data_IF_070982380142
#
_entry.id   IF_070982380142
#
_cell.length_a   1.000
_cell.length_b   1.000
_cell.length_c   1.000
_cell.angle_alpha   90.00
_cell.angle_beta   90.00
_cell.angle_gamma   90.00
#
_symmetry.space_group_name_H-M   'P 1'
#
loop_
_entity.id
_entity.type
_entity.pdbx_description
1 polymer ?
#
# COMPACT_ATOMS: atom_id res chain seq x y z
N UNK A 1 -23.63 -10.13 0.52
CA UNK A 1 -23.86 -10.91 2.08
C UNK A 1 -22.02 -11.31 2.25
N UNK A 2 -21.44 -11.11 3.55
CA UNK A 2 -20.38 -11.13 4.05
C UNK A 2 -20.03 -12.73 4.34
N UNK A 3 -19.35 -13.27 3.77
CA UNK A 3 -18.45 -15.07 3.90
C UNK A 3 -18.07 -15.24 5.56
N UNK A 4 -17.71 -14.16 5.92
CA UNK A 4 -16.99 -14.58 7.31
C UNK A 4 -18.10 -14.21 8.17
N UNK A 5 -18.79 -13.71 8.43
CA UNK A 5 -20.20 -13.73 9.41
C UNK A 5 -20.87 -15.08 9.44
N UNK A 6 -20.95 -15.58 8.11
CA UNK A 6 -21.73 -17.19 7.97
C UNK A 6 -20.92 -18.26 8.02
N UNK A 7 -19.70 -17.76 8.67
CA UNK A 7 -18.56 -19.17 9.05
C UNK A 7 -19.24 -19.81 10.35
N UNK A 8 -18.70 -21.29 10.29
CA UNK A 8 -18.78 -21.95 11.66
C UNK A 8 -18.18 -20.83 12.97
N UNK A 9 -18.60 -21.74 14.11
CA UNK A 9 -18.83 -20.83 15.09
C UNK A 9 -16.40 -21.19 15.57
N UNK A 10 -15.83 -20.40 16.22
CA UNK A 10 -14.65 -20.42 16.52
C UNK A 10 -14.20 -21.82 16.96
N UNK A 11 -14.79 -22.47 17.90
CA UNK A 11 -15.08 -23.71 18.61
C UNK A 11 -14.77 -24.76 17.70
N UNK A 12 -16.18 -25.24 16.63
CA UNK A 12 -16.64 -25.96 15.61
C UNK A 12 -15.18 -25.49 14.28
N UNK A 13 -14.81 -24.51 14.12
CA UNK A 13 -13.77 -24.09 13.16
C UNK A 13 -12.10 -24.73 13.75
N UNK A 14 -11.73 -24.61 14.80
CA UNK A 14 -10.51 -25.24 15.68
C UNK A 14 -10.62 -26.58 16.19
N UNK A 15 -11.88 -27.27 15.88
CA UNK A 15 -12.16 -28.65 16.25
C UNK A 15 -11.37 -29.49 14.90
N UNK A 16 -12.47 -28.71 13.76
CA UNK A 16 -11.98 -29.31 12.27
C UNK A 16 -10.55 -29.55 11.52
N UNK A 17 -9.64 -28.78 12.97
CA UNK A 17 -8.15 -28.76 12.47
C UNK A 17 -7.35 -30.25 12.29
N UNK A 18 -6.69 -30.70 11.21
CA UNK A 18 -6.27 -31.91 11.18
C UNK A 18 -4.98 -31.62 11.05
N UNK A 19 -4.11 -32.23 11.49
CA UNK A 19 -2.74 -32.12 10.99
C UNK A 19 -1.93 -30.73 10.84
N UNK A 20 -0.35 -31.33 10.40
CA UNK A 20 0.51 -29.94 10.62
C UNK A 20 -0.06 -29.02 10.11
N UNK A 21 0.04 -27.71 10.50
CA UNK A 21 -0.42 -26.49 9.89
C UNK A 21 0.60 -26.61 8.13
N UNK A 22 -0.06 -26.03 7.22
CA UNK A 22 0.22 -25.90 5.99
C UNK A 22 0.70 -24.22 5.86
N UNK A 23 2.00 -24.22 5.31
CA UNK A 23 2.04 -22.41 5.13
C UNK A 23 1.71 -22.11 3.96
N UNK A 24 1.13 -21.36 3.51
CA UNK A 24 1.05 -20.59 2.24
C UNK A 24 1.42 -19.23 2.03
N UNK A 25 1.56 -19.10 0.62
CA UNK A 25 2.11 -17.86 0.00
C UNK A 25 1.56 -16.85 0.46
N UNK A 26 1.63 -15.84 0.29
CA UNK A 26 1.19 -14.36 1.57
C UNK A 26 1.88 -13.76 0.95
N UNK A 27 0.82 -12.26 0.41
CA UNK A 27 0.55 -10.88 -0.51
C UNK A 27 0.30 -10.18 -0.03
N UNK A 28 0.44 -9.63 1.45
CA UNK A 28 -1.02 -8.70 2.43
C UNK A 28 -0.84 -7.44 1.85
N UNK A 29 -0.03 -6.67 0.72
CA UNK A 29 -0.27 -5.46 0.43
C UNK A 29 -0.17 -5.16 -1.08
N UNK A 30 -0.90 -5.09 -1.71
CA UNK A 30 -1.35 -4.26 -3.02
C UNK A 30 -2.15 -3.36 -3.69
N UNK A 31 -1.65 -2.01 -3.93
CA UNK A 31 -2.52 -1.48 -4.19
C UNK A 31 -3.54 -1.90 -5.69
N UNK A 32 -4.73 -1.08 -5.99
CA UNK A 32 -5.66 -1.40 -6.96
C UNK A 32 -5.55 -0.36 -7.84
N UNK A 33 -6.65 -0.29 -8.90
CA UNK A 33 -6.82 0.98 -9.83
C UNK A 33 -7.56 2.03 -9.15
N UNK A 34 -8.20 2.04 -7.76
CA UNK A 34 -8.63 2.52 -7.07
C UNK A 34 -7.88 3.87 -6.37
N UNK A 35 -6.89 3.84 -6.24
CA UNK A 35 -5.67 4.71 -5.74
C UNK A 35 -4.79 4.65 -6.59
N UNK A 36 -3.90 3.80 -7.11
CA UNK A 36 -2.50 3.76 -8.70
C UNK A 36 -2.39 2.83 -8.50
N UNK A 37 -2.27 1.91 -9.06
CA UNK A 37 -1.79 0.20 -9.43
C UNK A 37 -1.15 -0.31 -10.65
N UNK A 38 -0.25 -0.89 -10.82
CA UNK A 38 0.95 -1.45 -12.18
C UNK A 38 -0.87 -2.10 -12.97
N UNK A 39 -1.96 -2.77 -12.09
CA UNK A 39 -2.93 -3.54 -12.15
C UNK A 39 -3.94 -2.71 -13.41
N UNK A 40 -4.19 -3.75 -14.26
CA UNK A 40 -5.45 -2.53 -15.06
C UNK A 40 -6.93 -3.31 -14.55
N UNK A 41 -7.35 -4.21 -13.61
CA UNK A 41 -8.41 -3.75 -13.01
C UNK A 41 -8.15 -5.24 -11.65
N UNK A 42 -8.66 -5.24 -10.57
CA UNK A 42 -9.04 -6.16 -9.57
C UNK A 42 -9.01 -7.45 -10.24
N UNK A 43 -9.48 -7.86 -11.12
CA UNK A 43 -9.25 -9.18 -11.71
C UNK A 43 -7.91 -9.95 -11.90
N UNK A 44 -6.96 -8.90 -12.51
CA UNK A 44 -5.78 -9.21 -12.84
C UNK A 44 -4.92 -10.12 -11.80
N UNK A 45 -5.76 -9.29 -10.30
CA UNK A 45 -4.39 -9.64 -9.30
C UNK A 45 -4.89 -10.83 -8.96
N UNK A 46 -5.91 -11.57 -8.97
CA UNK A 46 -6.44 -12.94 -8.53
C UNK A 46 -5.95 -13.57 -9.49
N UNK A 47 -5.92 -13.26 -10.74
CA UNK A 47 -5.41 -14.43 -11.81
C UNK A 47 -3.69 -14.21 -11.70
N UNK A 48 -3.16 -13.49 -11.63
CA UNK A 48 -1.77 -13.41 -10.52
C UNK A 48 -1.70 -14.75 -9.88
N UNK A 49 -2.39 -14.16 -8.14
CA UNK A 49 -2.11 -15.10 -7.49
C UNK A 49 -2.54 -16.19 -7.67
N UNK A 50 -4.13 -17.17 -8.33
CA UNK A 50 -3.53 -18.58 -8.70
C UNK A 50 -2.67 -18.65 -9.72
N UNK A 51 -2.39 -18.21 -10.56
CA UNK A 51 -0.66 -18.49 -11.45
C UNK A 51 0.11 -18.41 -10.63
N UNK A 52 0.11 -17.64 -9.66
CA UNK A 52 1.98 -17.58 -8.45
C UNK A 52 1.61 -18.69 -7.58
N UNK A 53 0.15 -19.04 -7.09
CA UNK A 53 -0.29 -19.77 -5.87
C UNK A 53 0.00 -19.31 -4.49
N UNK A 54 -0.17 -18.01 -4.73
CA UNK A 54 -0.55 -16.96 -3.44
C UNK A 54 -1.99 -17.35 -3.34
N UNK A 55 -2.48 -17.77 -1.48
CA UNK A 55 -3.46 -17.88 -1.00
C UNK A 55 -4.52 -16.96 -0.64
N UNK A 56 -3.02 -15.48 0.00
CA UNK A 56 -4.10 -14.75 1.14
C UNK A 56 -3.31 -13.16 0.41
N UNK A 57 -3.87 -12.94 -0.23
CA UNK A 57 -3.65 -10.95 -0.89
C UNK A 57 -4.70 -9.71 0.03
N UNK A 58 -3.82 -8.64 0.05
CA UNK A 58 -4.02 -7.76 0.71
C UNK A 58 -4.68 -6.56 0.13
N UNK A 59 -5.79 -6.13 -0.70
CA UNK A 59 -6.23 -4.65 -0.77
C UNK A 59 -5.29 -3.77 0.01
N UNK A 60 -4.85 -2.35 -0.23
CA UNK A 60 -4.15 -1.79 0.71
C UNK A 60 -3.76 -0.17 0.11
N UNK A 61 -5.33 0.09 -0.61
CA UNK A 61 -5.31 1.63 -1.14
C UNK A 61 -5.41 2.66 -0.13
N UNK A 62 -4.49 3.75 -0.98
CA UNK A 62 -4.63 5.15 -0.07
C UNK A 62 -5.71 5.98 -0.07
N UNK A 63 -6.12 5.95 1.12
CA UNK A 63 -7.26 6.74 1.86
C UNK A 63 -8.63 6.11 1.43
N UNK A 64 -8.67 4.97 0.55
CA UNK A 64 -10.07 4.50 0.21
C UNK A 64 -10.38 2.43 0.27
N UNK A 65 -11.83 2.57 0.02
CA UNK A 65 -11.93 1.45 0.25
C UNK A 65 -13.28 1.16 -0.72
N UNK A 66 -13.00 1.96 -2.02
CA UNK A 66 -13.86 1.82 -3.00
C UNK A 66 -13.86 0.32 -3.47
N UNK A 67 -12.36 -0.06 -3.69
CA UNK A 67 -12.41 -1.63 -4.13
C UNK A 67 -12.53 -2.77 -3.29
N UNK A 68 -12.85 -2.74 -2.26
CA UNK A 68 -13.21 -3.65 -1.28
C UNK A 68 -14.26 -4.62 -1.65
N UNK A 69 -15.22 -4.14 -1.90
CA UNK A 69 -16.59 -5.33 -2.56
C UNK A 69 -16.00 -5.61 -3.94
N UNK A 70 -15.59 -5.37 -5.26
CA UNK A 70 -14.73 -6.11 -5.60
C UNK A 70 -13.54 -6.87 -5.31
N UNK A 71 -12.77 -6.65 -4.91
CA UNK A 71 -11.91 -7.28 -4.36
C UNK A 71 -12.54 -8.07 -3.75
N UNK A 72 -13.25 -8.32 -2.56
CA UNK A 72 -14.17 -9.31 -2.08
C UNK A 72 -14.83 -10.40 -3.12
N UNK A 73 -15.48 -9.97 -4.15
CA UNK A 73 -15.99 -11.01 -5.17
C UNK A 73 -15.11 -11.61 -5.82
N UNK A 74 -13.74 -11.02 -6.47
CA UNK A 74 -12.28 -12.05 -7.14
C UNK A 74 -12.01 -12.70 -6.00
N UNK A 75 -11.96 -12.38 -4.68
CA UNK A 75 -11.26 -13.21 -3.79
C UNK A 75 -12.33 -14.69 -3.57
N UNK A 76 -13.29 -14.75 -3.83
CA UNK A 76 -14.45 -16.12 -3.33
C UNK A 76 -14.38 -16.81 -4.63
N UNK A 77 -14.17 -16.29 -5.99
CA UNK A 77 -14.03 -17.03 -7.26
C UNK A 77 -13.13 -17.43 -7.43
N UNK A 78 -11.83 -17.01 -6.78
CA UNK A 78 -10.24 -17.19 -7.25
C UNK A 78 -10.03 -18.58 -5.50
N UNK A 79 -10.54 -18.57 -4.95
CA UNK A 79 -10.25 -18.85 -3.70
C UNK A 79 -8.90 -18.71 -2.74
N UNK A 80 -8.86 -17.23 -3.18
CA UNK A 80 -8.04 -16.34 -2.20
C UNK A 80 -8.22 -15.42 -1.13
N UNK A 81 -7.65 -16.11 -0.12
CA UNK A 81 -8.17 -15.18 1.24
C UNK A 81 -7.67 -13.92 0.99
N UNK A 82 -8.90 -12.63 1.43
CA UNK A 82 -8.74 -11.33 0.92
C UNK A 82 -8.40 -10.63 2.42
N UNK A 83 -7.23 -10.07 2.23
CA UNK A 83 -6.99 -9.07 3.77
C UNK A 83 -7.52 -7.82 3.17
N UNK A 84 -8.71 -6.97 3.93
CA UNK A 84 -9.01 -5.27 3.77
C UNK A 84 -8.32 -4.63 4.85
N UNK A 85 -7.00 -4.10 4.17
CA UNK A 85 -6.23 -2.99 4.66
C UNK A 85 -6.54 -1.69 3.89
N UNK A 86 -6.13 -0.43 4.33
CA UNK A 86 -5.50 0.70 4.37
C UNK A 86 -4.44 1.62 4.49
N UNK A 87 -4.41 2.12 3.38
CA UNK A 87 -2.67 3.02 3.84
C UNK A 87 -3.42 4.51 3.68
N UNK A 88 -2.36 5.13 4.57
CA UNK A 88 -2.46 6.95 4.49
C UNK A 88 -1.01 7.36 4.53
N UNK A 89 -1.00 8.52 4.47
CA UNK A 89 0.33 9.71 4.74
C UNK A 89 -0.29 10.43 5.63
N UNK A 90 0.86 10.50 6.90
CA UNK A 90 0.63 11.31 7.65
C UNK A 90 2.19 12.43 7.72
N UNK A 91 1.94 12.98 8.74
CA UNK A 91 2.97 14.10 8.66
C UNK A 91 3.51 14.35 10.74
N UNK A 92 4.33 13.43 10.67
CA UNK A 92 4.73 13.35 12.34
C UNK A 92 5.77 14.67 12.24
N UNK A 93 5.42 15.93 12.78
CA UNK A 93 6.45 17.30 12.65
C UNK A 93 6.95 17.32 13.71
N UNK A 94 7.37 16.33 14.64
CA UNK A 94 8.27 16.57 15.34
C UNK A 94 9.37 16.20 14.85
N UNK A 95 9.50 14.95 14.09
CA UNK A 95 10.74 14.46 13.07
C UNK A 95 10.61 15.04 12.01
N UNK A 96 9.81 16.16 11.35
CA UNK A 96 10.12 17.00 10.58
C UNK A 96 10.94 17.90 10.70
N UNK A 97 10.26 18.93 11.79
CA UNK A 97 11.40 19.86 12.55
C UNK A 97 12.40 19.15 12.61
N UNK A 98 13.08 18.33 13.48
CA UNK A 98 14.02 17.42 13.11
C UNK A 98 14.72 16.76 12.05
N UNK A 99 14.50 17.16 11.27
CA UNK A 99 14.75 16.62 9.80
C UNK A 99 14.98 15.16 9.88
N UNK A 100 14.36 14.63 10.53
CA UNK A 100 14.31 12.86 10.62
C UNK A 100 13.45 12.51 9.44
N UNK A 101 14.12 11.56 8.40
CA UNK A 101 13.42 10.86 7.28
C UNK A 101 12.59 9.48 8.71
N UNK A 102 11.01 9.37 8.21
CA UNK A 102 10.68 8.01 8.84
C UNK A 102 10.51 7.13 7.86
N UNK A 103 9.55 7.02 7.53
CA UNK A 103 9.59 5.60 5.94
C UNK A 103 9.51 6.36 4.67
N UNK A 104 9.30 7.74 4.45
CA UNK A 104 9.88 8.45 3.37
C UNK A 104 11.16 8.34 3.31
N UNK A 105 11.75 8.33 1.94
CA UNK A 105 13.61 8.75 2.23
C UNK A 105 13.80 10.09 1.71
N UNK A 106 12.78 10.80 1.64
CA UNK A 106 13.08 11.78 0.69
C UNK A 106 12.79 13.13 1.26
N UNK A 107 11.62 12.84 2.20
CA UNK A 107 11.26 13.84 2.84
C UNK A 107 10.66 13.60 4.68
N UNK A 108 11.39 14.15 5.42
CA UNK A 108 11.06 14.75 7.06
C UNK A 108 10.31 14.49 7.01
N UNK A 109 9.87 13.49 8.43
CA UNK A 109 8.53 13.87 9.09
C UNK A 109 7.49 13.13 8.22
N UNK A 110 7.52 12.60 7.10
CA UNK A 110 6.58 11.81 6.26
C UNK A 110 6.29 10.42 6.82
N UNK A 111 5.42 10.12 7.01
CA UNK A 111 5.01 8.55 7.23
C UNK A 111 3.89 7.83 6.91
N UNK A 112 4.13 6.81 6.10
CA UNK A 112 3.31 6.35 5.20
C UNK A 112 2.74 4.84 6.36
N UNK A 113 1.75 4.95 7.08
CA UNK A 113 1.23 4.23 7.82
C UNK A 113 -0.32 3.56 7.16
N UNK A 114 -0.32 2.56 7.69
CA UNK A 114 -1.38 1.36 7.21
C UNK A 114 -1.94 0.75 8.13
N UNK A 115 -3.66 0.43 8.26
CA UNK A 115 -3.87 -0.83 8.78
C UNK A 115 -4.22 -1.94 8.28
N UNK A 116 -4.33 -3.05 9.09
CA UNK A 116 -4.69 -4.45 8.21
C UNK A 116 -5.77 -4.76 9.21
N UNK A 117 -6.88 -5.82 8.21
CA UNK A 117 -7.54 -6.25 8.66
C UNK A 117 -8.97 -5.17 9.09
N UNK A 118 -9.36 -4.04 8.13
CA UNK A 118 -10.32 -3.57 8.53
C UNK A 118 -11.57 -3.84 8.70
N UNK A 119 -12.79 -3.29 8.72
CA UNK A 119 -14.14 -3.60 8.88
C UNK A 119 -14.44 -3.87 7.38
N UNK A 120 -15.39 -5.13 7.09
CA UNK A 120 -16.26 -5.14 6.04
C UNK A 120 -17.31 -5.49 6.04
N UNK A 121 -18.38 -4.93 5.71
CA UNK A 121 -18.18 -3.31 5.13
C UNK A 121 -17.64 -2.19 5.80
N UNK A 122 -16.96 -1.44 4.65
CA UNK A 122 -15.94 -0.31 5.78
C UNK A 122 -16.88 0.36 6.40
N UNK A 123 -16.84 1.19 7.59
CA UNK A 123 -17.97 2.27 8.44
C UNK A 123 -16.81 2.53 8.92
N UNK A 124 -16.93 4.14 9.26
CA UNK A 124 -16.54 5.15 10.01
C UNK A 124 -17.24 5.83 11.22
N UNK A 125 -17.17 6.36 12.04
CA UNK A 125 -18.07 7.25 13.00
C UNK A 125 -18.09 8.60 12.27
N UNK A 126 -19.67 9.62 12.08
CA UNK A 126 -19.30 10.29 11.00
C UNK A 126 -18.20 11.48 11.41
N UNK A 127 -17.90 11.52 12.40
CA UNK A 127 -16.73 12.96 12.46
C UNK A 127 -15.50 12.37 11.95
N UNK A 128 -15.16 11.23 12.00
CA UNK A 128 -13.99 10.57 11.45
C UNK A 128 -13.50 10.14 10.21
N UNK A 129 -15.18 10.65 9.67
CA UNK A 129 -15.39 9.99 8.31
C UNK A 129 -15.24 11.11 7.94
N UNK A 130 -16.05 12.42 7.70
CA UNK A 130 -15.84 13.82 7.84
C UNK A 130 -14.36 14.50 7.31
N UNK A 131 -13.61 13.99 8.50
CA UNK A 131 -12.26 13.77 8.59
C UNK A 131 -11.32 13.48 7.30
N UNK A 132 -11.45 12.65 7.47
CA UNK A 132 -11.14 11.64 6.12
C UNK A 132 -11.22 12.12 5.11
N UNK A 133 -12.66 12.35 4.53
CA UNK A 133 -13.17 12.81 3.27
C UNK A 133 -12.66 14.22 3.08
N UNK A 134 -12.00 14.93 4.18
CA UNK A 134 -11.89 16.22 3.73
C UNK A 134 -10.17 16.54 3.59
N UNK A 135 -9.56 15.42 4.00
CA UNK A 135 -8.17 15.41 3.40
C UNK A 135 -8.20 14.59 1.90
N UNK A 136 -9.15 13.95 1.97
CA UNK A 136 -8.95 13.49 0.36
C UNK A 136 -9.36 13.98 -0.42
N UNK A 137 -10.20 15.25 -0.01
CA UNK A 137 -10.50 16.63 -1.20
C UNK A 137 -9.52 17.57 -1.15
N UNK A 138 -8.92 17.77 -0.31
CA UNK A 138 -7.57 18.34 -0.03
C UNK A 138 -6.40 17.78 -0.95
N UNK A 139 -6.61 16.89 -1.47
CA UNK A 139 -5.65 15.96 -2.29
C UNK A 139 -5.82 16.22 -3.15
N UNK A 140 -6.86 16.06 -3.63
CA UNK A 140 -7.56 16.53 -5.00
C UNK A 140 -7.50 18.10 -5.42
N UNK A 141 -7.24 19.13 -4.71
CA UNK A 141 -7.05 20.45 -4.70
C UNK A 141 -5.73 21.07 -5.62
N UNK A 142 -4.57 19.82 -4.66
CA UNK A 142 -3.05 20.13 -5.09
C UNK A 142 -3.31 19.24 -6.44
N UNK A 143 -3.49 18.14 -6.83
CA UNK A 143 -3.90 18.01 -8.36
C UNK A 143 -3.91 18.31 -9.25
N UNK A 144 -5.14 19.20 -8.88
CA UNK A 144 -6.10 20.14 -10.07
C UNK A 144 -5.01 21.23 -10.17
N UNK A 145 -4.19 21.98 -9.11
CA UNK A 145 -3.34 22.93 -9.01
C UNK A 145 -1.99 22.28 -9.95
N UNK A 146 -1.98 20.80 -9.75
CA UNK A 146 -0.65 20.71 -10.53
C UNK A 146 -1.27 20.45 -12.41
N UNK A 147 -2.47 19.98 -12.76
CA UNK A 147 -2.84 19.77 -13.83
C UNK A 147 -2.80 21.28 -14.76
N UNK A 148 -3.33 22.30 -13.92
CA UNK A 148 -3.17 23.38 -14.00
C UNK A 148 -1.49 24.53 -14.67
N UNK A 149 -0.73 23.78 -13.81
CA UNK A 149 0.24 24.47 -14.07
C UNK A 149 1.29 23.36 -14.83
N UNK A 150 1.04 21.99 -15.39
CA UNK A 150 1.24 21.26 -16.16
C UNK A 150 0.65 21.97 -17.33
N UNK A 151 -0.81 22.45 -17.96
CA UNK A 151 -1.17 22.34 -18.49
C UNK A 151 -0.33 23.97 -19.48
N UNK A 152 -0.27 24.79 -18.40
CA UNK A 152 0.92 26.25 -18.55
C UNK A 152 1.66 26.05 -19.45
N UNK A 153 2.43 25.04 -18.93
CA UNK A 153 3.78 24.45 -19.35
C UNK A 153 3.63 23.81 -20.62
N UNK A 154 2.89 23.20 -20.60
CA UNK A 154 2.27 22.58 -22.04
C UNK A 154 2.60 23.22 -23.36
N UNK A 155 1.46 24.36 -23.09
CA UNK A 155 1.37 25.29 -24.04
C UNK A 155 2.28 26.33 -24.02
N UNK A 156 3.56 26.60 -23.05
CA UNK A 156 4.51 26.85 -23.20
C UNK A 156 5.62 26.35 -24.30
N UNK A 157 5.28 25.07 -24.17
CA UNK A 157 6.15 23.96 -24.95
C UNK A 157 5.07 24.13 -26.32
N UNK A 158 4.29 24.80 -26.25
CA UNK A 158 3.56 24.41 -27.93
C UNK A 158 3.13 22.93 -27.93
N UNK A 159 3.01 22.13 -27.31
CA UNK A 159 2.51 20.80 -26.93
C UNK A 159 0.79 20.66 -27.72
N UNK A 160 0.58 19.97 -28.35
CA UNK A 160 -0.73 19.76 -29.16
C UNK A 160 -2.01 19.30 -28.24
N UNK A 161 -1.65 19.03 -27.16
CA UNK A 161 -2.54 18.41 -26.33
C UNK A 161 -2.64 19.19 -24.91
N UNK A 162 -3.55 18.97 -23.87
CA UNK A 162 -3.57 19.66 -22.13
C UNK A 162 -4.74 18.45 -21.91
N UNK A 163 -4.19 18.21 -20.05
CA UNK A 163 -4.63 16.98 -19.48
C UNK A 163 -6.06 18.65 -18.80
N UNK A 164 -7.04 17.30 -18.80
CA UNK A 164 -8.09 17.60 -18.27
C UNK A 164 -8.47 16.16 -16.99
N UNK A 165 -8.85 17.11 -15.39
CA UNK A 165 -9.10 16.06 -14.37
C UNK A 165 -10.13 15.21 -14.69
N UNK A 166 -11.42 15.59 -14.94
CA UNK A 166 -12.32 14.60 -15.43
C UNK A 166 -12.39 13.40 -15.88
N UNK A 167 -11.49 14.00 -17.53
CA UNK A 167 -10.91 13.00 -17.91
C UNK A 167 -10.36 12.06 -18.01
N UNK A 168 -9.00 12.31 -17.10
CA UNK A 168 -8.15 11.90 -16.53
C UNK A 168 -8.80 10.80 -15.44
N UNK A 169 -9.79 11.60 -14.51
CA UNK A 169 -10.52 10.78 -13.39
C UNK A 169 -11.34 9.46 -14.19
N UNK A 170 -11.85 9.79 -15.50
CA UNK A 170 -12.83 9.10 -15.79
C UNK A 170 -11.72 7.90 -16.34
N UNK A 171 -11.05 7.90 -17.08
CA UNK A 171 -10.57 7.03 -17.75
C UNK A 171 -9.17 6.22 -17.12
N UNK A 172 -8.14 7.09 -16.58
CA UNK A 172 -7.22 6.29 -15.70
C UNK A 172 -6.80 6.06 -14.45
N UNK A 173 -8.43 6.77 -13.26
CA UNK A 173 -8.17 6.13 -11.85
C UNK A 173 -9.93 5.85 -12.10
N UNK A 174 -9.97 5.24 -11.20
CA UNK A 174 -11.66 5.34 -10.52
C UNK A 174 -12.13 6.01 -9.87
N UNK A 175 -11.40 6.59 -9.03
CA UNK A 175 -11.87 7.71 -7.88
C UNK A 175 -11.02 8.48 -7.47
N UNK A 176 -9.56 8.23 -7.38
CA UNK A 176 -8.67 9.61 -7.28
C UNK A 176 -7.68 9.36 -8.20
N UNK A 177 -7.43 10.86 -8.33
CA UNK A 177 -6.74 11.38 -9.33
C UNK A 177 -5.18 11.28 -8.32
N UNK A 178 -3.61 10.66 -9.07
CA UNK A 178 -2.47 11.05 -8.12
C UNK A 178 -1.48 11.34 -8.72
N UNK A 179 -0.78 11.80 -8.71
CA UNK A 179 0.49 12.44 -9.73
C UNK A 179 1.23 11.42 -11.04
N UNK A 180 0.71 10.19 -10.42
CA UNK A 180 1.03 8.91 -11.20
C UNK A 180 0.56 8.69 -12.47
N UNK A 181 -1.06 9.54 -12.18
CA UNK A 181 -1.92 8.93 -13.01
C UNK A 181 -1.84 10.33 -14.43
N UNK A 182 -0.79 11.47 -14.07
CA UNK A 182 -0.90 12.69 -14.50
C UNK A 182 0.50 12.44 -15.46
N UNK A 183 1.28 11.62 -14.83
CA UNK A 183 2.34 10.69 -16.08
C UNK A 183 2.09 10.15 -17.12
N UNK A 184 1.20 9.68 -16.71
CA UNK A 184 0.82 8.44 -17.55
C UNK A 184 -0.77 8.73 -18.87
N UNK A 185 -0.95 9.89 -18.48
CA UNK A 185 -1.75 10.45 -19.36
C UNK A 185 -1.22 11.83 -20.33
N UNK A 186 -0.01 12.18 -19.56
CA UNK A 186 0.97 13.28 -20.43
C UNK A 186 1.85 11.99 -21.49
N UNK A 187 2.30 10.70 -21.50
CA UNK A 187 2.24 9.69 -22.01
C UNK A 187 1.23 9.54 -23.27
N UNK A 188 0.15 9.10 -22.63
CA UNK A 188 -0.77 8.66 -23.45
C UNK A 188 -0.86 9.64 -24.63
N UNK A 189 -1.11 10.81 -24.32
CA UNK A 189 -1.20 12.39 -25.15
C UNK A 189 -0.13 12.43 -25.82
N UNK A 190 0.68 11.94 -25.66
CA UNK A 190 2.55 12.16 -26.85
C UNK A 190 2.04 11.13 -27.82
N UNK A 191 1.62 10.20 -27.42
CA UNK A 191 1.79 8.79 -28.44
C UNK A 191 0.55 9.24 -28.95
N UNK A 192 -1.23 9.42 -28.82
CA UNK A 192 -1.50 10.02 -29.91
C UNK A 192 -1.78 11.40 -30.61
N UNK A 193 -0.41 12.09 -30.38
CA UNK A 193 0.10 13.50 -31.02
C UNK A 193 0.80 12.92 -32.19
N UNK A 194 1.71 11.70 -31.82
CA UNK A 194 3.26 11.78 -32.54
C UNK A 194 3.23 10.06 -32.69
N UNK A 195 3.15 9.39 -34.31
CA UNK A 195 2.84 8.51 -34.88
C UNK A 195 4.19 7.38 -34.55
N UNK A 196 5.47 8.40 -34.52
CA UNK A 196 6.64 7.72 -34.60
C UNK A 196 7.34 7.79 -33.71
N UNK A 197 8.63 7.41 -32.80
CA UNK A 197 9.22 7.05 -31.92
C UNK A 197 10.13 8.46 -31.97
N UNK A 198 10.85 8.67 -32.97
CA UNK A 198 11.40 10.20 -33.22
C UNK A 198 10.47 11.10 -32.46
N UNK A 199 9.26 11.11 -33.60
CA UNK A 199 8.14 12.27 -32.76
C UNK A 199 8.38 12.44 -31.01
N UNK A 200 8.03 11.01 -30.90
CA UNK A 200 7.52 11.02 -29.69
C UNK A 200 9.09 11.81 -28.64
N UNK A 201 9.91 11.10 -28.96
CA UNK A 201 10.95 11.51 -28.29
C UNK A 201 11.20 13.53 -28.59
N UNK A 202 11.31 13.77 -29.82
CA UNK A 202 11.20 15.54 -30.28
C UNK A 202 10.08 15.96 -29.41
N UNK A 203 9.35 15.72 -29.07
CA UNK A 203 8.14 16.12 -28.41
C UNK A 203 8.42 15.84 -26.76
N UNK A 204 8.47 14.63 -26.25
CA UNK A 204 9.32 14.66 -24.63
C UNK A 204 10.47 15.42 -24.79
N UNK A 205 11.32 15.57 -25.54
CA UNK A 205 12.33 16.74 -25.11
C UNK A 205 12.01 17.92 -24.92
N UNK A 206 11.38 18.40 -25.83
CA UNK A 206 10.47 19.94 -25.78
C UNK A 206 9.69 20.20 -24.42
N UNK A 207 8.92 18.77 -24.32
CA UNK A 207 8.19 19.22 -22.81
C UNK A 207 9.13 19.33 -21.74
N UNK A 208 10.67 18.65 -21.42
CA UNK A 208 11.33 18.28 -20.64
C UNK A 208 12.55 19.69 -20.73
N UNK A 209 12.18 20.52 -21.06
CA UNK A 209 12.54 21.68 -21.43
C UNK A 209 14.46 21.39 -21.84
N UNK A 210 14.27 21.18 -22.96
CA UNK A 210 15.61 20.41 -24.30
C UNK A 210 16.03 19.65 -23.64
N UNK A 211 15.66 18.78 -22.37
CA UNK A 211 16.41 17.28 -21.82
C UNK A 211 15.89 16.30 -22.94
N UNK A 212 16.30 15.35 -23.27
CA UNK A 212 16.60 14.05 -23.83
C UNK A 212 16.07 13.09 -23.14
N UNK A 213 15.13 12.25 -23.62
CA UNK A 213 14.67 10.88 -22.30
C UNK A 213 15.87 10.12 -22.50
N UNK A 214 16.51 9.73 -21.18
CA UNK A 214 17.22 8.48 -21.10
C UNK A 214 16.38 6.96 -20.61
N UNK A 215 15.54 7.05 -20.67
CA UNK A 215 14.76 6.07 -20.87
C UNK A 215 13.98 5.31 -22.14
N UNK A 216 13.99 6.21 -22.85
CA UNK A 216 13.39 6.23 -24.85
C UNK A 216 12.34 5.60 -23.95
N UNK A 217 11.56 5.13 -26.05
CA UNK A 217 9.81 5.02 -25.76
C UNK A 217 9.55 3.74 -25.58
N UNK A 218 10.70 2.72 -25.25
CA UNK A 218 9.88 1.31 -25.39
C UNK A 218 9.48 0.92 -24.08
N UNK A 219 10.50 1.47 -22.93
CA UNK A 219 10.19 1.27 -21.87
C UNK A 219 9.15 1.86 -21.28
N UNK A 220 8.12 1.25 -21.14
CA UNK A 220 6.63 2.51 -20.84
C UNK A 220 6.81 2.80 -19.31
N UNK A 221 6.76 1.91 -18.83
CA UNK A 221 7.02 2.06 -17.37
C UNK A 221 8.02 3.13 -17.06
N UNK A 222 9.37 2.99 -17.34
CA UNK A 222 10.31 3.43 -17.14
C UNK A 222 9.76 5.08 -17.32
N UNK A 223 9.34 5.26 -18.35
CA UNK A 223 9.30 6.48 -19.10
C UNK A 223 7.69 7.27 -18.55
N UNK A 224 7.09 6.61 -17.93
CA UNK A 224 6.55 7.24 -16.74
C UNK A 224 6.59 7.86 -15.64
N UNK A 225 7.92 7.18 -15.21
CA UNK A 225 8.29 7.62 -14.01
C UNK A 225 9.57 8.52 -14.30
N UNK A 226 10.04 8.48 -15.65
CA UNK A 226 10.43 9.50 -16.13
C UNK A 226 10.00 11.32 -16.38
N UNK A 227 8.99 11.08 -16.67
CA UNK A 227 8.10 11.97 -16.93
C UNK A 227 7.87 12.65 -15.96
N UNK A 228 7.27 12.11 -14.75
CA UNK A 228 6.42 12.36 -13.10
C UNK A 228 8.03 13.18 -12.79
N UNK A 229 9.44 12.51 -12.90
CA UNK A 229 10.39 12.96 -12.41
C UNK A 229 11.05 14.66 -12.47
N UNK A 230 10.59 14.42 -14.43
CA UNK A 230 11.16 15.38 -14.96
C UNK A 230 9.75 16.66 -15.10
N UNK A 231 8.72 16.65 -14.67
CA UNK A 231 7.75 17.58 -14.37
C UNK A 231 7.00 17.89 -13.43
N UNK A 232 6.61 16.63 -12.63
CA UNK A 232 5.64 16.35 -11.21
C UNK A 232 6.40 16.63 -10.63
N UNK A 233 7.51 16.34 -10.02
CA UNK A 233 8.31 16.66 -8.65
C UNK A 233 8.99 17.42 -8.98
N UNK A 234 9.57 17.83 -7.23
CA UNK A 234 10.44 19.29 -7.04
C UNK A 234 10.90 19.29 -7.51
N UNK A 235 11.35 20.44 -8.17
CA UNK A 235 12.36 21.22 -9.12
C UNK A 235 12.09 21.20 -10.77
N UNK A 236 10.75 20.32 -10.91
CA UNK A 236 9.80 20.26 -12.44
C UNK A 236 8.83 21.17 -12.61
N UNK A 237 8.59 21.73 -13.93
CA UNK A 237 8.00 22.72 -14.30
C UNK A 237 6.72 22.77 -13.92
N UNK A 238 5.76 21.60 -13.17
CA UNK A 238 4.34 21.63 -12.78
C UNK A 238 4.22 21.11 -11.68
N UNK A 239 5.63 21.24 -10.93
CA UNK A 239 5.14 20.85 -9.56
C UNK A 239 4.66 21.57 -8.87
N UNK A 240 3.90 21.34 -8.06
CA UNK A 240 2.92 22.20 -6.42
C UNK A 240 3.36 20.99 -5.33
N UNK A 241 3.74 21.63 -4.40
CA UNK A 241 4.80 21.17 -3.10
C UNK A 241 2.81 20.83 -2.22
N UNK A 242 2.84 19.87 -1.67
CA UNK A 242 1.49 19.30 -0.82
C UNK A 242 1.76 20.62 0.23
N UNK A 243 0.54 21.11 0.58
CA UNK A 243 -0.54 21.40 1.54
C UNK A 243 -0.24 20.62 3.08
N UNK A 244 0.08 21.38 4.03
CA UNK A 244 0.44 20.68 5.40
C UNK A 244 -0.94 20.25 5.87
N UNK A 245 -1.97 21.31 5.31
CA UNK A 245 -3.48 20.12 5.73
C UNK A 245 -3.55 19.17 4.67
N UNK A 246 -3.00 18.73 3.70
CA UNK A 246 -3.54 17.58 3.15
C UNK A 246 -2.75 16.26 4.09
N UNK A 247 -2.12 16.54 5.22
CA UNK A 247 -1.91 15.69 5.61
C UNK A 247 -2.77 15.50 7.35
N UNK A 248 -2.84 14.33 8.08
CA UNK A 248 -3.22 14.33 9.11
C UNK A 248 -1.93 13.78 9.94
N UNK A 249 -2.10 14.03 11.48
CA UNK A 249 -1.20 13.57 12.22
C UNK A 249 -1.07 11.88 12.48
N UNK A 250 0.00 11.41 12.93
CA UNK A 250 -0.04 9.98 12.80
C UNK A 250 -1.43 9.22 14.08
N UNK A 251 -1.67 10.51 14.91
CA UNK A 251 -2.84 9.86 16.12
C UNK A 251 -4.14 10.10 15.62
N UNK A 252 -4.22 10.84 14.83
CA UNK A 252 -5.74 11.08 13.96
C UNK A 252 -5.86 9.95 12.93
N UNK A 253 -4.75 9.34 12.15
CA UNK A 253 -4.60 8.45 11.10
C UNK A 253 -4.59 7.14 12.00
N UNK A 254 -4.31 6.95 13.06
CA UNK A 254 -4.13 5.97 14.23
C UNK A 254 -5.84 5.60 14.76
N UNK A 255 -6.57 6.47 15.01
CA UNK A 255 -8.30 6.86 15.20
C UNK A 255 -9.12 6.39 13.86
N UNK A 256 -8.85 6.62 13.01
CA UNK A 256 -9.99 5.89 11.92
C UNK A 256 -9.52 5.07 11.72
N UNK A 257 -7.99 4.55 11.90
CA UNK A 257 -7.94 3.20 11.61
C UNK A 257 -8.70 2.09 12.78
N UNK A 258 -8.38 2.71 14.17
CA UNK A 258 -9.07 2.06 15.59
C UNK A 258 -10.65 1.61 15.41
N UNK A 259 -11.18 3.15 14.73
CA UNK A 259 -12.56 3.23 14.72
C UNK A 259 -13.40 2.33 13.49
N UNK A 260 -12.36 2.25 12.40
CA UNK A 260 -12.74 1.12 11.29
C UNK A 260 -12.24 -0.36 11.46
N UNK A 261 -12.02 -0.33 12.99
CA UNK A 261 -12.07 -2.13 13.37
C UNK A 261 -10.62 -1.97 13.05
N UNK A 262 -9.93 -1.83 12.30
CA UNK A 262 -8.46 -2.31 12.17
C UNK A 262 -7.33 -2.35 12.92
N UNK A 263 -5.77 -3.03 12.75
CA UNK A 263 -4.90 -2.74 13.48
C UNK A 263 -4.14 -2.00 13.20
N UNK A 264 -3.49 -1.37 13.99
CA UNK A 264 -2.34 -0.09 13.12
C UNK A 264 -0.90 -0.84 13.32
N UNK A 265 -0.84 -0.56 11.49
CA UNK A 265 0.36 -1.02 11.36
C UNK A 265 1.08 0.25 10.61
N UNK A 266 2.74 -0.15 10.85
CA UNK A 266 3.99 0.79 10.52
C UNK A 266 4.33 0.12 9.45
N UNK A 267 4.76 0.73 7.99
CA UNK A 267 5.44 -0.16 7.03
C UNK A 267 6.66 0.98 6.92
N UNK A 268 7.83 -0.62 7.28
CA UNK A 268 9.01 0.15 7.79
C UNK A 268 9.42 -0.30 5.76
N UNK A 269 10.47 0.98 5.91
CA UNK A 269 11.20 0.87 4.48
C UNK A 269 13.08 0.11 4.48
N UNK A 270 13.01 0.19 5.86
CA UNK A 270 14.46 -0.78 6.02
C UNK A 270 15.48 -0.39 5.63
N UNK A 271 16.41 -0.89 4.35
CA UNK A 271 17.60 -0.57 3.62
C UNK A 271 16.97 -0.02 2.08
N UNK A 272 18.09 0.95 1.88
CA UNK A 272 18.14 1.26 0.69
C UNK A 272 19.23 0.45 -0.01
N UNK A 273 19.46 0.66 -1.66
CA UNK A 273 20.36 -0.55 -2.61
C UNK A 273 21.74 -0.10 -1.84
N UNK A 274 22.19 0.47 -0.85
CA UNK A 274 23.49 0.59 -0.45
C UNK A 274 23.62 0.07 1.11
N UNK A 275 22.17 -0.29 1.53
CA UNK A 275 22.18 -0.39 3.06
C UNK A 275 22.12 0.74 3.72
N UNK A 276 21.60 1.26 3.89
CA UNK A 276 21.07 2.82 4.65
C UNK A 276 20.17 2.77 5.04
N UNK A 277 19.63 3.41 6.36
CA UNK A 277 18.58 3.18 6.74
C UNK A 277 17.84 4.70 6.85
N UNK A 278 16.71 4.73 7.19
CA UNK A 278 16.38 6.12 7.41
C UNK A 278 17.03 6.60 9.09
N UNK A 279 16.67 8.07 9.60
CA UNK A 279 17.48 8.29 11.28
C UNK A 279 16.40 7.91 12.11
N UNK A 280 15.02 7.47 11.31
CA UNK A 280 14.24 6.96 12.40
C UNK A 280 14.07 5.18 12.55
N UNK A 281 14.72 4.39 11.49
CA UNK A 281 14.44 3.10 11.41
C UNK A 281 15.75 2.59 11.98
N UNK A 282 16.59 3.28 11.87
CA UNK A 282 18.41 2.93 12.19
C UNK A 282 18.78 1.88 13.43
N UNK A 283 17.78 2.38 14.38
CA UNK A 283 17.58 1.76 15.89
C UNK A 283 16.62 0.98 15.89
N UNK A 284 16.80 -0.36 16.03
CA UNK A 284 15.65 -1.54 16.41
C UNK A 284 15.12 -1.13 17.67
N UNK A 285 15.97 -1.08 18.32
CA UNK A 285 14.98 -0.92 20.10
C UNK A 285 14.85 0.02 20.49
N UNK A 286 14.86 1.59 19.97
CA UNK A 286 14.58 2.69 19.77
C UNK A 286 13.42 2.79 18.72
N UNK A 287 13.11 1.93 17.97
CA UNK A 287 12.29 1.97 17.21
C UNK A 287 10.75 0.94 17.75
N UNK A 288 11.20 -0.22 18.42
CA UNK A 288 10.37 -0.68 18.87
C UNK A 288 9.99 -0.11 19.90
N UNK A 289 10.62 0.39 20.94
CA UNK A 289 10.24 1.53 21.89
C UNK A 289 8.83 2.38 21.52
N UNK A 290 9.44 2.83 20.75
CA UNK A 290 8.61 4.74 19.74
C UNK A 290 7.25 3.80 19.24
N UNK A 291 7.35 2.50 18.46
CA UNK A 291 6.21 1.72 18.27
C UNK A 291 5.23 1.08 19.18
N UNK A 292 6.16 0.57 20.01
CA UNK A 292 5.09 0.14 21.30
C UNK A 292 4.56 1.12 22.43
N UNK A 293 5.41 2.00 22.35
CA UNK A 293 4.81 3.35 23.25
C UNK A 293 3.46 4.18 22.76
N UNK A 294 3.07 3.86 21.19
CA UNK A 294 2.09 4.23 20.46
C UNK A 294 1.01 3.34 20.49
N UNK A 295 1.25 2.12 20.57
CA UNK A 295 0.25 1.25 20.52
C UNK A 295 0.10 0.16 19.57
N UNK A 296 1.53 0.37 18.53
CA UNK A 296 1.42 -0.48 17.36
C UNK A 296 2.31 -0.99 17.63
N UNK A 297 1.56 -2.79 17.26
CA UNK A 297 2.54 -4.27 17.73
C UNK A 297 2.45 -4.63 16.03
N UNK A 298 2.46 -4.13 14.79
CA UNK A 298 2.15 -4.59 13.62
C UNK A 298 3.09 -3.89 12.74
N UNK A 299 3.91 -4.95 12.10
CA UNK A 299 4.93 -4.22 10.92
C UNK A 299 4.55 -4.58 9.92
N UNK A 300 4.64 -3.99 8.28
CA UNK A 300 4.79 -4.30 7.39
C UNK A 300 6.01 -3.92 6.41
N UNK A 301 7.01 -5.21 5.46
CA UNK A 301 7.83 -4.67 4.76
C UNK A 301 7.34 -5.19 3.56
N UNK A 302 8.37 -4.41 2.54
CA UNK A 302 8.05 -4.47 1.02
C UNK A 302 9.39 -5.30 0.59
N UNK A 303 9.66 -6.41 0.91
CA UNK A 303 10.93 -7.71 1.00
C UNK A 303 11.94 -7.08 -0.47
N UNK A 304 11.34 -6.46 -1.76
CA UNK A 304 11.49 -6.84 -3.00
C UNK A 304 12.36 -5.07 -2.96
N UNK A 305 12.75 -4.25 -1.69
CA UNK A 305 13.67 -3.11 -1.73
C UNK A 305 15.20 -3.91 -1.24
N UNK A 306 14.59 -4.55 -0.11
CA UNK A 306 15.73 -4.84 1.19
C UNK A 306 16.71 -5.76 0.75
N UNK A 307 17.74 -6.35 1.37
CA UNK A 307 19.04 -7.40 0.90
C UNK A 307 18.13 -8.51 2.32
N UNK A 308 18.47 -9.67 1.68
CA UNK A 308 17.77 -10.80 2.62
C UNK A 308 18.06 -10.78 4.05
N UNK A 309 19.75 -10.63 4.04
CA UNK A 309 20.31 -10.41 5.49
C UNK A 309 19.67 -9.55 6.22
N UNK A 310 19.69 -8.69 6.02
CA UNK A 310 19.18 -6.92 6.85
C UNK A 310 17.50 -7.55 7.10
N UNK A 311 17.18 -7.91 6.34
CA UNK A 311 15.48 -8.08 6.42
C UNK A 311 15.18 -9.74 7.24
N UNK A 312 15.84 -10.23 7.38
CA UNK A 312 16.07 -11.27 8.22
C UNK A 312 16.54 -11.08 9.65
N UNK A 313 17.70 -10.26 9.54
CA UNK A 313 18.01 -9.86 11.29
C UNK A 313 16.58 -9.38 11.37
N UNK A 314 16.36 -7.40 11.15
CA UNK A 314 14.97 -7.05 11.34
C UNK A 314 14.09 -8.03 12.01
N UNK A 315 13.11 -9.00 10.96
CA UNK A 315 11.98 -9.55 11.21
C UNK A 315 12.35 -10.66 12.77
N UNK A 316 13.56 -11.11 12.36
CA UNK A 316 13.74 -11.66 13.79
C UNK A 316 13.62 -11.07 15.27
N UNK A 317 14.38 -9.98 15.27
CA UNK A 317 14.05 -8.79 16.42
C UNK A 317 12.75 -8.54 16.52
N UNK A 318 11.96 -8.02 15.48
CA UNK A 318 10.41 -7.91 16.05
C UNK A 318 9.77 -9.20 15.87
N UNK A 319 10.23 -10.24 15.78
CA UNK A 319 9.14 -11.43 16.13
C UNK A 319 9.50 -12.09 17.30
N UNK A 320 10.84 -11.88 17.87
CA UNK A 320 11.13 -12.01 19.57
C UNK A 320 10.35 -10.97 20.36
N UNK A 321 10.38 -9.59 20.07
CA UNK A 321 9.04 -8.79 20.99
C UNK A 321 7.86 -9.21 20.43
N UNK A 322 7.33 -9.96 19.68
CA UNK A 322 5.84 -10.35 19.44
C UNK A 322 5.08 -9.52 18.50
N UNK A 323 6.08 -8.80 17.73
CA UNK A 323 5.31 -8.39 16.77
C UNK A 323 4.31 -8.90 15.35
N UNK A 324 3.18 -8.22 15.04
CA UNK A 324 2.46 -8.94 13.88
C UNK A 324 3.27 -8.11 12.83
N UNK A 325 4.04 -9.54 11.90
CA UNK A 325 4.68 -8.80 10.60
C UNK A 325 4.34 -9.66 9.74
N UNK A 326 3.84 -8.76 8.25
CA UNK A 326 3.69 -9.29 6.94
C UNK A 326 4.43 -8.64 6.29
N UNK A 327 4.50 -9.15 4.59
CA UNK A 327 5.45 -8.82 3.65
C UNK A 327 3.92 -7.92 2.52
N UNK A 328 4.56 -7.53 1.48
CA UNK A 328 3.89 -7.32 0.05
C UNK A 328 4.76 -6.70 -0.68
N UNK A 329 4.05 -6.32 -1.95
CA UNK A 329 4.88 -6.02 -2.69
C UNK A 329 4.56 -4.64 -3.21
N UNK A 330 3.65 -4.00 -2.41
CA UNK A 330 3.13 -3.07 -2.91
C UNK A 330 1.98 -2.43 -4.32
N UNK A 331 2.74 -2.65 -5.40
CA UNK A 331 2.42 -2.56 -7.36
C UNK A 331 1.94 -1.03 -6.94
N UNK A 332 2.42 -0.01 -6.40
CA UNK A 332 2.21 1.41 -6.52
C UNK A 332 3.23 2.01 -7.74
N UNK A 333 3.45 1.38 -8.55
CA UNK A 333 3.94 1.51 -9.66
C UNK A 333 3.78 1.54 -11.45
N UNK A 334 4.21 1.72 -12.11
CA UNK A 334 3.67 1.26 -13.85
C UNK A 334 4.09 0.21 -13.92
N UNK A 335 4.88 -0.51 -13.67
CA UNK A 335 6.04 -1.66 -13.67
C UNK A 335 4.86 -2.90 -13.11
N UNK A 336 4.38 -3.68 -13.73
CA UNK A 336 3.81 -5.14 -13.27
C UNK A 336 4.95 -5.68 -12.93
N UNK A 337 5.46 -6.38 -11.46
CA UNK A 337 5.83 -7.02 -10.76
C UNK A 337 5.25 -8.47 -10.73
N UNK A 338 5.46 -9.59 -10.30
CA UNK A 338 5.19 -10.62 -9.41
C UNK A 338 4.26 -10.44 -7.71
N UNK A 339 3.40 -10.87 -7.71
CA UNK A 339 2.78 -11.06 -6.10
C UNK A 339 3.55 -11.94 -5.57
N UNK A 340 4.16 -12.75 -5.74
CA UNK A 340 5.02 -13.36 -4.90
C UNK A 340 6.59 -12.65 -4.19
N UNK A 341 6.47 -12.79 -3.32
CA UNK A 341 7.20 -11.87 -2.30
C UNK A 341 8.71 -12.06 -2.48
N UNK A 342 9.27 -11.62 -3.14
CA UNK A 342 10.91 -11.90 -3.06
C UNK A 342 11.60 -10.63 -2.64
N UNK A 343 13.14 -11.06 -1.96
CA UNK A 343 13.93 -10.01 -1.40
C UNK A 343 14.33 -8.98 -3.00
N UNK A 344 15.27 -7.85 -2.61
CA UNK A 344 15.60 -7.03 -3.31
C UNK A 344 16.98 -8.11 -4.90
N UNK A 345 16.69 -8.15 -5.93
CA UNK A 345 17.36 -9.00 -7.24
C UNK A 345 16.74 -10.22 -7.12
N UNK A 346 15.52 -10.47 -6.90
CA UNK A 346 14.59 -11.52 -6.57
C UNK A 346 14.92 -12.81 -6.19
N UNK A 347 15.35 -12.19 -4.61
CA UNK A 347 16.16 -13.41 -4.06
C UNK A 347 15.04 -14.26 -3.53
N UNK A 348 14.35 -15.54 -3.53
CA UNK A 348 13.32 -16.43 -2.72
C UNK A 348 13.69 -15.58 -1.04
N UNK A 349 12.27 -15.53 -0.62
CA UNK A 349 12.30 -15.72 0.87
C UNK A 349 12.72 -17.11 1.49
N UNK A 350 13.56 -17.05 2.72
CA UNK A 350 13.73 -18.13 3.44
C UNK A 350 12.14 -18.81 4.22
N UNK A 351 12.26 -19.91 4.17
CA UNK A 351 10.86 -20.96 4.66
C UNK A 351 10.30 -20.50 6.05
N UNK A 352 11.89 -19.25 6.90
CA UNK A 352 11.40 -18.80 8.18
C UNK A 352 10.52 -17.47 7.74
N UNK A 353 10.99 -17.07 6.86
CA UNK A 353 10.41 -15.36 6.34
C UNK A 353 9.06 -15.95 5.86
N UNK A 354 8.95 -16.95 4.84
CA UNK A 354 7.63 -17.41 4.48
C UNK A 354 6.19 -17.38 5.62
N UNK A 355 7.19 -18.41 6.33
CA UNK A 355 6.33 -18.46 7.86
C UNK A 355 5.91 -17.44 8.46
N UNK A 356 6.75 -16.69 8.77
CA UNK A 356 6.71 -15.46 9.53
C UNK A 356 5.29 -14.63 8.93
N UNK A 357 5.47 -14.11 7.93
CA UNK A 357 4.65 -13.77 6.77
C UNK A 357 2.74 -14.39 7.04
N UNK A 358 2.98 -15.55 7.10
CA UNK A 358 1.99 -15.92 6.68
C UNK A 358 1.40 -16.75 8.39
N UNK A 359 2.12 -16.52 9.20
CA UNK A 359 1.61 -16.05 10.89
C UNK A 359 1.15 -15.22 11.42
N UNK A 360 1.68 -14.03 10.51
CA UNK A 360 1.03 -12.73 10.47
C UNK A 360 -0.56 -12.24 9.79
N UNK A 361 -0.60 -12.78 8.47
CA UNK A 361 -1.90 -13.05 7.61
C UNK A 361 -2.92 -13.77 8.68
N UNK A 362 -2.84 -14.96 9.07
CA UNK A 362 -3.63 -15.75 9.91
C UNK A 362 -3.61 -14.59 11.65
N UNK A 363 -3.25 -13.74 12.19
CA UNK A 363 -3.53 -13.02 13.36
C UNK A 363 -4.59 -11.98 12.74
N UNK A 364 -4.18 -11.42 11.23
CA UNK A 364 -5.22 -10.89 10.47
C UNK A 364 -6.70 -11.35 10.06
N UNK A 365 -6.63 -12.15 9.53
CA UNK A 365 -7.83 -13.27 9.33
C UNK A 365 -8.39 -13.35 10.38
N UNK A 366 -7.61 -13.97 12.02
CA UNK A 366 -8.89 -14.07 12.75
C UNK A 366 -9.33 -12.80 13.32
N UNK A 367 -8.53 -11.81 13.37
CA UNK A 367 -9.04 -10.74 13.76
C UNK A 367 -10.09 -10.17 12.58
N UNK A 368 -9.96 -10.17 11.43
CA UNK A 368 -11.49 -9.80 10.50
C UNK A 368 -12.68 -10.88 10.65
N UNK A 369 -12.31 -12.27 10.88
CA UNK A 369 -13.44 -12.81 11.30
C UNK A 369 -14.02 -12.52 12.45
N UNK A 370 -13.42 -12.14 13.22
CA UNK A 370 -14.21 -11.82 15.06
C UNK A 370 -14.59 -10.58 14.94
N UNK A 371 -14.52 -9.94 14.27
CA UNK A 371 -14.76 -8.39 13.92
C UNK A 371 -16.14 -8.56 12.87
N UNK A 372 -16.09 -9.19 11.95
CA UNK A 372 -17.50 -9.68 10.99
C UNK A 372 -18.45 -10.16 12.15
N UNK A 373 -18.16 -10.64 13.02
CA UNK A 373 -19.37 -11.62 14.16
C UNK A 373 -19.34 -10.84 15.24
N UNK A 374 -18.90 -9.34 15.22
CA UNK A 374 -19.36 -8.55 16.14
C UNK A 374 -18.69 -8.26 17.53
N UNK A 375 -17.45 -9.27 17.57
CA UNK A 375 -16.63 -9.81 18.71
C UNK A 375 -15.20 -9.08 18.91
N UNK A 376 -14.93 -9.27 19.92
CA UNK A 376 -13.21 -8.47 19.75
C UNK A 376 -12.19 -9.16 18.97
N UNK A 377 -11.24 -8.45 18.16
CA UNK A 377 -10.30 -8.87 17.15
C UNK A 377 -9.18 -8.70 17.85
N UNK A 378 -8.35 -8.81 17.05
CA UNK A 378 -6.85 -8.50 17.84
C UNK A 378 -6.74 -7.16 18.37
N UNK A 379 -6.82 -6.28 18.74
CA UNK A 379 -6.87 -5.02 19.25
C UNK A 379 -8.08 -5.01 20.58
N UNK A 380 -7.15 -4.73 21.82
CA UNK A 380 -8.04 -4.35 23.23
C UNK A 380 -8.68 -2.81 22.97
N UNK A 381 -9.69 -2.99 23.82
CA UNK A 381 -10.81 -1.53 24.21
C UNK A 381 -9.66 -0.39 24.00
N UNK A 382 -8.41 -0.50 24.32
CA UNK A 382 -7.36 0.71 24.97
C UNK A 382 -6.40 0.99 23.57
N UNK A 383 -7.01 0.40 22.75
CA UNK A 383 -6.12 0.75 21.15
C UNK A 383 -4.91 -0.63 21.10
N UNK A 384 -4.48 -0.74 22.38
CA UNK A 384 -2.96 -1.76 22.28
C UNK A 384 -3.20 -3.41 21.42
N UNK A 385 -2.64 -4.17 20.77
CA UNK A 385 -2.74 -5.21 20.34
C UNK A 385 -2.43 -6.39 21.35
N UNK A 386 -3.68 -7.84 21.36
CA UNK A 386 -3.34 -8.61 22.23
C UNK A 386 -1.66 -9.66 21.72
N UNK A 387 -0.43 -9.44 21.96
CA UNK A 387 0.50 -9.78 21.93
C UNK A 387 0.34 -11.27 22.45
N UNK A 388 -0.26 -11.32 24.03
CA UNK A 388 0.04 -11.78 24.74
C UNK A 388 -1.06 -12.81 24.22
N UNK A 389 -1.87 -13.26 23.59
CA UNK A 389 -2.98 -14.10 22.74
C UNK A 389 -2.44 -14.46 21.32
N UNK A 390 -1.10 -13.71 20.91
CA UNK A 390 -0.77 -14.00 19.11
C UNK A 390 -1.09 -15.51 18.98
N UNK A 391 -0.43 -16.61 19.56
CA UNK A 391 -0.37 -18.16 19.23
C UNK A 391 -1.68 -18.67 18.81
N UNK A 392 -3.23 -17.54 19.98
CA UNK A 392 -4.69 -18.35 19.73
C UNK A 392 -5.07 -17.67 18.33
N UNK A 393 -4.89 -16.27 18.03
CA UNK A 393 -4.93 -15.77 16.42
C UNK A 393 -4.18 -15.96 15.43
N UNK A 394 -3.23 -16.55 15.35
CA UNK A 394 -2.18 -17.45 14.52
C UNK A 394 -3.17 -19.07 14.04
N UNK A 395 -3.49 -19.59 15.47
CA UNK A 395 -4.29 -20.96 15.33
C UNK A 395 -5.75 -20.73 14.85
N UNK A 396 -6.48 -19.70 15.24
CA UNK A 396 -8.04 -19.04 14.14
C UNK A 396 -7.71 -19.01 13.23
N UNK A 397 -6.31 -18.06 12.73
CA UNK A 397 -6.79 -17.45 11.41
C UNK A 397 -6.14 -18.51 10.32
N UNK A 398 -5.79 -19.62 10.98
CA UNK A 398 -5.19 -20.44 9.61
C UNK A 398 -6.32 -21.45 8.93
N UNK A 399 -7.18 -21.68 10.47
CA UNK A 399 -8.48 -22.66 9.85
C UNK A 399 -9.63 -21.59 9.17
N UNK A 400 -9.50 -20.57 9.74
CA UNK A 400 -10.76 -19.32 8.73
C UNK A 400 -9.81 -19.28 7.52
N UNK A 401 -8.73 -19.37 7.33
CA UNK A 401 -7.89 -19.35 6.16
C UNK A 401 -8.31 -20.32 4.76
N UNK A 402 -7.96 -21.74 5.74
CA UNK A 402 -7.54 -23.23 5.46
C UNK A 402 -10.13 -23.03 4.82
N UNK A 403 -10.74 -22.67 5.28
CA UNK A 403 -12.06 -22.86 5.17
C UNK A 403 -12.31 -22.18 4.04
N UNK A 404 -11.44 -20.69 3.87
CA UNK A 404 -12.11 -19.94 2.43
C UNK A 404 -11.18 -20.50 1.42
N UNK A 405 -10.30 -21.33 1.59
CA UNK A 405 -9.59 -21.71 0.30
C UNK A 405 -10.10 -23.16 -0.16
N UNK A 406 -11.02 -23.72 0.40
CA UNK A 406 -11.52 -24.72 -0.10
C UNK A 406 -12.77 -24.46 -0.77
#
# INVERSE_FOLDING_TARGET
>A
MYLLKEYPSKEELLERRKGVFGIHEVNAHVHTPYSFSAFTDITQIFEMARKEKVKVVGINDFYVTDGYEPFYEEAIKAKVFPLFNMESICLMREEQQRQIRVNDPNNPGRCYFSAKGLDYPFRLSPPLKKKLSAVIAETQVQVKAMIQKCNEWLKQCNAPFFLDYETIKKNLAKELVRERHLAKAIRIAVWESEATDEGRLALLKKIYGGKESKTGVKNIPALENEIRSMLLKAGGAAFVPEDENAFMSLEEVMRIYLDAGGIPCYPVLLDDARGNFTEYEADYEKLFHELSRRGIGCIELIPGRNDLKILTDFVRFFKEKKFVILFGTEHNAPEMIPLTCDTRGNVPLTEELRKINYEGACVVAAHQYLRARGEEGFIYPCGHPKTDKQAEFIELGHVVIEKWIQ
#
